data_IF_150805093071
#
_entry.id   IF_150805093071
#
_cell.length_a   1.000
_cell.length_b   1.000
_cell.length_c   1.000
_cell.angle_alpha   90.00
_cell.angle_beta   90.00
_cell.angle_gamma   90.00
#
_symmetry.space_group_name_H-M   'P 1'
#
loop_
_entity.id
_entity.type
_entity.pdbx_description
1 polymer ?
#
# COMPACT_ATOMS: atom_id res chain seq x y z
N UNK A 1 19.43 -38.41 11.09
CA UNK A 1 20.16 -37.77 12.50
C UNK A 1 19.60 -37.31 13.63
N UNK A 2 18.92 -37.88 13.99
CA UNK A 2 19.65 -37.91 15.77
C UNK A 2 18.85 -35.76 15.96
N UNK A 3 18.18 -35.54 16.92
CA UNK A 3 17.85 -36.31 18.05
C UNK A 3 19.05 -36.69 18.85
N UNK A 4 20.18 -36.06 18.97
CA UNK A 4 21.38 -36.13 19.74
C UNK A 4 21.87 -35.10 20.02
N UNK A 5 21.83 -33.77 20.67
CA UNK A 5 21.98 -33.50 22.21
C UNK A 5 21.10 -32.93 23.39
N UNK A 6 20.69 -33.24 24.10
CA UNK A 6 20.88 -33.51 25.84
C UNK A 6 21.26 -31.72 25.73
N UNK A 7 20.15 -31.27 26.60
CA UNK A 7 19.87 -31.14 28.01
C UNK A 7 21.27 -30.65 28.58
N UNK A 8 20.72 -29.72 29.50
CA UNK A 8 21.17 -29.84 30.75
C UNK A 8 22.28 -28.63 31.03
N UNK A 9 22.57 -27.71 31.76
CA UNK A 9 21.81 -27.23 32.27
C UNK A 9 22.56 -25.73 33.38
N UNK A 10 21.46 -25.17 34.38
CA UNK A 10 21.51 -24.14 35.07
C UNK A 10 21.93 -22.88 35.12
N UNK A 11 21.63 -22.18 35.33
CA UNK A 11 21.65 -21.24 36.20
C UNK A 11 22.64 -20.03 36.43
N UNK A 12 22.96 -18.99 35.47
CA UNK A 12 23.87 -17.90 35.75
C UNK A 12 23.13 -16.27 34.81
N UNK A 13 22.06 -15.67 36.23
CA UNK A 13 22.13 -14.43 35.78
C UNK A 13 21.85 -13.70 34.06
N UNK A 14 20.70 -13.92 33.13
CA UNK A 14 20.61 -13.24 32.36
C UNK A 14 19.79 -11.95 31.87
N UNK A 15 20.62 -11.13 31.89
CA UNK A 15 20.68 -9.42 31.38
C UNK A 15 19.71 -9.34 29.84
N UNK A 16 18.86 -9.08 29.88
CA UNK A 16 18.06 -7.91 28.26
C UNK A 16 19.52 -8.10 27.35
N UNK A 17 18.51 -9.22 26.37
CA UNK A 17 18.23 -8.47 25.08
C UNK A 17 17.37 -9.17 23.90
N UNK A 18 16.33 -9.03 24.25
CA UNK A 18 15.38 -9.61 22.69
C UNK A 18 15.60 -9.39 21.74
N UNK A 19 16.89 -10.21 20.84
CA UNK A 19 16.77 -9.97 19.94
C UNK A 19 15.50 -10.23 19.01
N UNK A 20 14.21 -9.10 19.18
CA UNK A 20 12.85 -9.71 18.60
C UNK A 20 13.88 -10.13 17.00
N UNK A 21 13.18 -10.99 16.56
CA UNK A 21 13.69 -11.81 15.35
C UNK A 21 12.82 -10.36 14.51
N UNK A 22 14.08 -9.85 13.61
CA UNK A 22 13.40 -9.04 12.69
C UNK A 22 12.41 -10.13 12.06
N UNK A 23 11.19 -9.67 11.79
CA UNK A 23 10.22 -10.17 10.75
C UNK A 23 11.13 -9.45 9.59
N UNK A 24 11.74 -10.31 8.87
CA UNK A 24 12.46 -10.17 7.45
C UNK A 24 11.75 -9.53 6.95
N UNK A 25 12.47 -8.01 6.48
CA UNK A 25 11.23 -7.28 5.56
C UNK A 25 11.52 -7.85 3.80
N UNK A 26 11.08 -9.00 4.07
CA UNK A 26 10.81 -9.54 3.13
C UNK A 26 9.32 -9.58 2.16
N UNK A 27 9.66 -10.13 0.99
CA UNK A 27 8.36 -10.21 0.14
C UNK A 27 7.25 -10.89 0.85
N UNK A 28 7.62 -12.14 1.59
CA UNK A 28 6.53 -12.74 1.80
C UNK A 28 6.07 -12.20 2.75
N UNK A 29 6.65 -11.30 4.31
CA UNK A 29 5.89 -11.04 5.31
C UNK A 29 4.75 -9.56 4.33
N UNK A 30 5.05 -8.95 3.28
CA UNK A 30 4.11 -7.81 2.27
C UNK A 30 3.06 -8.91 1.87
N UNK A 31 3.65 -9.74 0.90
CA UNK A 31 2.16 -10.84 0.68
C UNK A 31 1.06 -11.47 2.06
N UNK A 32 1.82 -12.00 2.62
CA UNK A 32 0.81 -12.31 4.08
C UNK A 32 0.03 -10.86 4.66
N UNK A 33 0.15 -9.68 4.30
CA UNK A 33 -0.11 -8.16 4.74
C UNK A 33 -1.48 -8.35 3.84
N UNK A 34 -1.00 -7.93 2.43
CA UNK A 34 -1.91 -8.03 1.74
C UNK A 34 -3.21 -8.84 1.48
N UNK A 35 -2.78 -10.47 1.72
CA UNK A 35 -3.82 -11.33 1.39
C UNK A 35 -4.71 -11.34 2.96
N UNK A 36 -4.19 -11.54 4.39
CA UNK A 36 -4.63 -10.68 5.55
C UNK A 36 -5.63 -9.53 5.53
N UNK A 37 -5.17 -8.44 4.27
CA UNK A 37 -6.12 -7.55 4.46
C UNK A 37 -7.48 -7.39 3.55
N UNK A 38 -6.66 -8.15 2.22
CA UNK A 38 -8.15 -8.89 1.15
C UNK A 38 -8.78 -9.52 1.85
N UNK A 39 -8.65 -10.59 2.77
CA UNK A 39 -9.35 -11.43 3.43
C UNK A 39 -10.01 -10.82 4.29
N UNK A 40 -9.95 -9.86 5.26
CA UNK A 40 -10.66 -9.03 6.37
C UNK A 40 -11.44 -8.10 5.38
N UNK A 41 -11.45 -8.13 4.15
CA UNK A 41 -12.38 -6.65 3.53
C UNK A 41 -13.47 -7.68 2.89
N UNK A 42 -12.99 -8.82 2.38
CA UNK A 42 -14.12 -9.78 1.56
C UNK A 42 -15.11 -10.22 2.95
N UNK A 43 -14.33 -10.98 4.09
CA UNK A 43 -15.58 -11.36 5.14
C UNK A 43 -16.80 -10.17 5.91
N UNK A 44 -15.78 -9.19 5.45
CA UNK A 44 -16.95 -7.82 5.86
C UNK A 44 -18.09 -7.70 4.80
N UNK A 45 -17.65 -7.42 3.28
CA UNK A 45 -18.53 -7.72 2.45
C UNK A 45 -19.61 -8.56 2.25
N UNK A 46 -19.08 -10.00 2.61
CA UNK A 46 -20.06 -11.17 2.80
C UNK A 46 -20.83 -10.73 4.03
N UNK A 47 -20.27 -10.19 5.11
CA UNK A 47 -21.33 -9.81 5.96
C UNK A 47 -22.27 -8.96 5.69
N UNK A 48 -22.50 -8.33 4.38
CA UNK A 48 -23.47 -7.30 3.99
C UNK A 48 -22.83 -5.87 4.53
N UNK A 49 -21.67 -5.83 4.94
CA UNK A 49 -21.32 -4.81 5.08
C UNK A 49 -21.32 -3.62 4.08
N UNK A 50 -22.76 -2.85 4.18
CA UNK A 50 -22.94 -1.92 3.24
C UNK A 50 -22.24 -0.31 3.56
N UNK A 51 -21.58 -0.56 4.29
CA UNK A 51 -20.39 0.61 4.21
C UNK A 51 -19.11 0.60 3.95
N UNK A 52 -18.86 -0.02 2.73
CA UNK A 52 -17.88 0.07 1.75
C UNK A 52 -16.68 1.31 2.23
N UNK A 53 -17.33 2.28 1.83
CA UNK A 53 -16.36 3.49 2.16
C UNK A 53 -16.25 3.56 3.30
N UNK A 54 -16.63 3.17 4.78
CA UNK A 54 -16.00 3.19 5.85
C UNK A 54 -15.26 1.80 6.43
N UNK A 55 -15.49 0.50 5.28
CA UNK A 55 -14.85 -0.44 5.41
C UNK A 55 -13.04 -0.24 4.76
N UNK A 56 -13.02 0.35 3.53
CA UNK A 56 -12.36 1.00 2.85
C UNK A 56 -11.12 1.76 3.98
N UNK A 57 -11.86 2.67 4.47
CA UNK A 57 -10.95 3.53 5.30
C UNK A 57 -10.72 2.98 6.58
N UNK A 58 -11.04 2.06 7.07
CA UNK A 58 -10.68 1.60 8.36
C UNK A 58 -9.53 0.04 8.40
N UNK A 59 -9.66 -0.42 7.30
CA UNK A 59 -9.42 -1.66 6.54
C UNK A 59 -8.15 -1.36 5.41
N UNK A 60 -8.38 -0.93 4.83
CA UNK A 60 -7.50 -0.79 3.25
C UNK A 60 -6.58 0.92 3.57
N UNK A 61 -7.05 1.41 4.01
CA UNK A 61 -6.35 3.03 3.67
C UNK A 61 -5.46 2.97 4.84
N UNK A 62 -5.23 2.35 6.11
CA UNK A 62 -4.13 2.14 7.09
C UNK A 62 -2.78 1.61 6.35
N UNK A 63 -3.07 0.56 5.25
CA UNK A 63 -1.71 -0.01 4.48
C UNK A 63 -1.41 0.73 3.08
N UNK A 64 -2.18 2.11 3.04
CA UNK A 64 -0.98 2.91 1.83
C UNK A 64 -0.25 4.12 2.44
N UNK A 65 1.11 4.41 1.69
CA UNK A 65 0.76 5.84 1.74
C UNK A 65 0.56 6.88 0.50
N UNK A 66 -0.40 7.28 0.79
CA UNK A 66 -1.13 8.47 -0.43
C UNK A 66 -0.01 9.63 -0.30
N UNK A 67 0.99 9.42 0.68
CA UNK A 67 2.02 10.99 0.78
C UNK A 67 3.11 10.76 -0.35
N UNK A 68 3.47 9.16 -0.47
CA UNK A 68 4.61 8.82 -1.35
C UNK A 68 3.64 8.81 -2.86
N UNK A 69 2.46 7.98 -2.68
CA UNK A 69 1.87 8.32 -4.45
C UNK A 69 1.82 9.89 -4.78
N UNK A 70 1.06 10.78 -3.85
CA UNK A 70 1.03 11.82 -4.09
C UNK A 70 2.37 12.43 -4.82
N UNK A 71 3.30 12.27 -4.03
CA UNK A 71 4.89 12.37 -4.25
C UNK A 71 4.99 12.09 -6.02
N UNK A 72 5.03 11.16 -6.19
CA UNK A 72 5.02 10.22 -7.62
C UNK A 72 4.51 11.11 -8.47
N UNK A 73 2.82 11.09 -8.46
CA UNK A 73 2.23 11.25 -9.69
C UNK A 73 2.19 12.82 -9.84
N UNK A 74 2.66 13.62 -9.01
CA UNK A 74 3.27 14.85 -9.22
C UNK A 74 4.21 14.99 -9.85
N UNK A 75 4.49 16.42 -11.06
CA UNK A 75 5.66 16.32 -11.60
C UNK A 75 6.63 17.57 -9.95
N UNK A 76 7.59 16.97 -10.11
CA UNK A 76 8.51 17.70 -8.95
C UNK A 76 8.75 18.89 -9.01
N UNK A 77 8.98 19.97 -10.53
CA UNK A 77 9.04 20.93 -10.18
C UNK A 77 7.31 21.67 -9.82
N UNK A 78 6.52 21.19 -9.94
CA UNK A 78 4.74 21.94 -9.01
C UNK A 78 4.82 21.27 -8.10
N UNK A 79 5.55 19.59 -7.32
CA UNK A 79 5.47 19.61 -6.15
C UNK A 79 6.25 20.54 -4.98
N UNK A 80 7.45 20.71 -5.91
CA UNK A 80 8.54 21.94 -4.84
C UNK A 80 7.77 23.24 -4.90
N UNK A 81 6.99 23.55 -5.87
CA UNK A 81 6.71 25.13 -6.24
C UNK A 81 6.09 25.74 -4.71
N UNK A 82 6.10 27.13 -4.86
CA UNK A 82 5.41 27.84 -3.55
C UNK A 82 6.45 28.06 -2.39
N UNK A 83 6.08 29.14 -0.98
CA UNK A 83 6.85 29.49 -0.25
C UNK A 83 6.54 27.95 0.45
N UNK A 84 7.38 27.87 1.78
CA UNK A 84 7.55 26.87 2.54
C UNK A 84 6.43 26.31 3.15
N UNK A 85 5.24 27.52 3.44
CA UNK A 85 4.15 26.95 3.98
C UNK A 85 2.84 27.13 3.10
N UNK A 86 3.26 27.87 2.05
CA UNK A 86 2.44 27.10 0.85
C UNK A 86 2.51 26.06 0.25
N UNK A 87 3.65 25.63 0.14
CA UNK A 87 3.68 24.45 -0.48
C UNK A 87 3.43 22.88 0.55
N UNK A 88 3.30 23.26 1.89
CA UNK A 88 2.80 22.11 2.60
C UNK A 88 1.60 22.75 2.65
N UNK A 89 0.79 23.48 2.91
CA UNK A 89 -0.65 23.09 2.38
C UNK A 89 -1.07 22.86 1.19
N UNK A 90 -0.34 22.96 0.03
CA UNK A 90 -0.80 22.52 -1.20
C UNK A 90 -0.68 21.29 -1.22
N UNK A 91 0.35 20.78 -0.86
CA UNK A 91 0.42 18.93 -0.91
C UNK A 91 -0.25 18.16 0.10
N UNK A 92 -0.61 18.92 1.62
CA UNK A 92 -1.50 18.18 2.28
C UNK A 92 -2.95 18.10 1.87
N UNK A 93 -3.13 19.26 0.60
CA UNK A 93 -4.56 19.66 0.16
C UNK A 93 -5.10 17.93 -0.86
N UNK A 94 -3.49 18.52 -1.79
CA UNK A 94 -3.29 17.19 -2.67
C UNK A 94 -3.42 16.13 -2.33
N UNK A 95 -3.04 15.60 -1.28
CA UNK A 95 -2.82 13.77 -0.37
C UNK A 95 -4.27 14.05 -0.73
N UNK A 96 -5.17 14.52 0.50
CA UNK A 96 -6.37 14.74 0.55
C UNK A 96 -7.40 14.10 -0.50
N UNK A 97 -7.20 15.27 -1.73
CA UNK A 97 -8.07 15.52 -2.76
C UNK A 97 -7.55 13.56 -3.69
N UNK A 98 -6.29 13.50 -3.77
CA UNK A 98 -6.38 12.18 -4.88
C UNK A 98 -6.69 10.63 -3.78
N UNK A 99 -6.29 11.10 -2.29
CA UNK A 99 -6.94 10.02 -1.57
C UNK A 99 -8.41 9.60 -2.13
N UNK A 100 -8.85 11.23 -1.78
CA UNK A 100 -10.63 11.07 -2.05
C UNK A 100 -10.90 10.46 -3.48
N UNK A 101 -9.62 11.05 -4.64
CA UNK A 101 -10.35 10.21 -5.84
C UNK A 101 -10.22 8.63 -6.01
N UNK A 102 -9.06 8.44 -5.33
CA UNK A 102 -8.63 7.17 -5.52
C UNK A 102 -10.27 5.82 -4.59
N UNK A 103 -10.62 6.43 -3.57
CA UNK A 103 -11.64 5.67 -2.88
C UNK A 103 -12.65 5.53 -3.18
N UNK A 104 -13.15 7.07 -3.81
CA UNK A 104 -14.25 7.11 -4.89
C UNK A 104 -14.30 5.85 -5.99
N UNK A 105 -12.99 6.36 -6.99
CA UNK A 105 -13.28 5.83 -8.00
C UNK A 105 -13.04 3.95 -7.94
N UNK A 106 -12.14 3.45 -6.94
CA UNK A 106 -12.04 1.93 -6.63
C UNK A 106 -13.12 1.29 -5.50
N UNK A 107 -13.85 1.87 -5.14
CA UNK A 107 -15.06 1.67 -4.35
C UNK A 107 -15.85 0.71 -4.71
N UNK A 108 -16.40 1.30 -6.22
CA UNK A 108 -17.04 0.44 -6.75
C UNK A 108 -16.28 -0.95 -7.44
N UNK A 109 -15.09 -1.29 -7.57
CA UNK A 109 -14.65 -2.40 -7.57
C UNK A 109 -14.37 -2.88 -6.33
N UNK A 110 -14.70 -2.76 -5.00
CA UNK A 110 -14.55 -3.54 -4.03
C UNK A 110 -15.89 -4.07 -3.74
N UNK A 111 -17.20 -3.05 -4.55
CA UNK A 111 -18.37 -3.94 -4.18
C UNK A 111 -19.04 -5.05 -4.93
N UNK A 112 -18.08 -5.22 -6.21
CA UNK A 112 -17.79 -6.59 -7.23
C UNK A 112 -17.02 -7.47 -6.65
N UNK A 113 -16.10 -7.47 -5.33
CA UNK A 113 -15.13 -8.33 -4.68
C UNK A 113 -16.17 -8.87 -3.90
N UNK A 114 -17.55 -8.67 -3.55
CA UNK A 114 -18.36 -9.59 -2.94
C UNK A 114 -18.34 -10.80 -3.42
N UNK A 115 -18.60 -11.30 -4.14
CA UNK A 115 -18.71 -12.38 -4.62
C UNK A 115 -17.95 -12.93 -5.22
N UNK A 116 -16.68 -12.89 -4.72
CA UNK A 116 -14.77 -13.46 -4.80
C UNK A 116 -15.20 -14.54 -3.85
N UNK A 117 -14.84 -15.72 -4.00
CA UNK A 117 -14.16 -16.74 -2.59
C UNK A 117 -12.73 -16.35 -2.29
N UNK A 118 -12.00 -16.53 -1.62
CA UNK A 118 -10.85 -16.85 -1.01
C UNK A 118 -9.78 -17.73 -1.82
N UNK A 119 -10.32 -18.78 -2.03
CA UNK A 119 -9.49 -19.59 -2.59
C UNK A 119 -9.73 -19.40 -4.34
N UNK A 120 -10.65 -18.46 -4.75
CA UNK A 120 -10.10 -17.75 -6.47
C UNK A 120 -8.93 -16.39 -6.58
N UNK A 121 -8.50 -16.30 -5.69
CA UNK A 121 -7.42 -15.63 -5.42
C UNK A 121 -5.70 -15.88 -5.39
N UNK A 122 -4.86 -15.95 -6.33
CA UNK A 122 -3.88 -16.54 -6.22
C UNK A 122 -2.67 -15.48 -5.78
N UNK A 123 -1.79 -15.57 -4.84
CA UNK A 123 -1.16 -14.54 -4.89
C UNK A 123 0.52 -14.96 -4.45
N UNK A 124 1.83 -14.33 -5.39
CA UNK A 124 2.81 -14.35 -5.23
C UNK A 124 3.46 -13.25 -5.02
N UNK A 125 5.28 -13.40 -4.76
CA UNK A 125 5.83 -11.88 -4.23
C UNK A 125 7.25 -11.94 -5.09
N UNK A 126 7.66 -10.96 -4.80
CA UNK A 126 9.22 -11.04 -5.27
C UNK A 126 9.59 -9.55 -4.45
N UNK A 127 11.22 -9.77 -4.27
CA UNK A 127 11.80 -8.50 -3.54
C UNK A 127 12.07 -7.64 -4.91
N UNK A 128 11.87 -6.26 -4.76
CA UNK A 128 12.28 -5.55 -5.66
C UNK A 128 13.37 -4.52 -5.24
N UNK A 129 13.83 -5.11 -4.19
CA UNK A 129 15.00 -4.20 -3.49
C UNK A 129 14.84 -3.20 -2.45
N UNK A 130 15.71 -2.05 -2.49
CA UNK A 130 15.32 -1.09 -1.41
C UNK A 130 14.91 0.28 -1.94
N UNK A 131 14.66 1.31 -1.74
CA UNK A 131 14.45 2.61 -2.03
C UNK A 131 14.74 3.67 -0.82
N UNK A 132 15.25 4.72 -1.28
CA UNK A 132 15.30 6.00 -0.06
C UNK A 132 17.39 6.05 -0.56
N UNK A 133 17.87 6.86 -0.37
CA UNK A 133 19.20 6.76 -0.03
C UNK A 133 20.17 6.91 1.21
N UNK A 134 19.00 7.97 2.39
CA UNK A 134 19.79 7.98 3.36
C UNK A 134 19.17 6.74 4.26
N UNK A 135 18.44 6.63 4.18
CA UNK A 135 16.84 5.91 4.79
C UNK A 135 16.05 4.30 4.41
N UNK A 136 17.48 3.49 3.72
CA UNK A 136 16.72 2.61 2.95
C UNK A 136 15.41 1.60 3.48
N UNK A 137 14.85 1.88 2.82
CA UNK A 137 13.75 0.72 2.81
C UNK A 137 13.34 -0.35 1.80
N UNK A 138 13.01 -1.65 2.18
CA UNK A 138 13.22 -2.97 1.55
C UNK A 138 11.66 -2.94 1.06
N UNK A 139 12.26 -2.85 -0.66
CA UNK A 139 10.96 -3.10 -1.50
C UNK A 139 10.45 -4.36 -1.80
N UNK A 140 9.27 -4.88 -1.71
CA UNK A 140 8.64 -5.87 -2.69
C UNK A 140 7.31 -5.88 -3.94
N UNK A 141 7.39 -6.59 -4.59
CA UNK A 141 6.28 -6.63 -5.58
C UNK A 141 5.55 -7.65 -4.86
N UNK A 142 4.25 -7.56 -4.64
CA UNK A 142 3.03 -8.66 -3.95
C UNK A 142 2.08 -8.85 -5.33
N UNK A 143 1.91 -9.44 -6.31
CA UNK A 143 0.76 -10.10 -7.30
C UNK A 143 -0.38 -10.99 -6.90
N UNK A 144 -1.42 -10.10 -7.24
CA UNK A 144 -2.51 -11.01 -7.51
C UNK A 144 -3.60 -11.47 -8.56
N UNK A 145 -3.74 -12.51 -8.39
CA UNK A 145 -4.75 -13.30 -9.74
C UNK A 145 -5.97 -13.34 -9.16
N UNK A 146 -6.88 -12.73 -9.62
CA UNK A 146 -8.32 -12.92 -8.84
C UNK A 146 -9.13 -13.71 -10.14
N UNK A 147 -9.71 -15.18 -9.91
CA UNK A 147 -10.43 -15.77 -11.17
C UNK A 147 -11.87 -15.52 -10.71
N UNK A 148 -12.24 -15.01 -11.57
CA UNK A 148 -13.76 -14.97 -11.13
C UNK A 148 -14.75 -15.86 -12.01
N UNK A 149 -16.28 -16.98 -11.44
CA UNK A 149 -16.80 -17.79 -11.83
C UNK A 149 -17.02 -17.17 -13.67
N UNK A 150 -16.66 -18.24 -14.50
CA UNK A 150 -17.85 -17.97 -15.69
C UNK A 150 -16.28 -17.02 -16.41
N UNK A 151 -15.29 -16.40 -16.04
CA UNK A 151 -14.19 -15.53 -16.91
C UNK A 151 -13.42 -16.30 -17.25
N UNK A 152 -12.45 -16.43 -18.17
CA UNK A 152 -11.54 -17.01 -18.47
C UNK A 152 -9.67 -16.34 -18.41
N UNK A 153 -9.88 -15.40 -18.12
CA UNK A 153 -9.16 -14.68 -17.55
C UNK A 153 -9.15 -13.91 -16.41
N UNK A 154 -8.14 -13.82 -15.67
CA UNK A 154 -7.90 -13.31 -14.21
C UNK A 154 -7.63 -12.17 -14.54
N UNK A 155 -8.46 -11.29 -13.38
CA UNK A 155 -7.73 -9.97 -13.38
C UNK A 155 -6.57 -9.92 -12.49
N UNK A 156 -5.63 -8.83 -12.74
CA UNK A 156 -4.55 -8.97 -12.29
C UNK A 156 -4.26 -7.42 -11.59
N UNK A 157 -4.05 -7.58 -10.30
CA UNK A 157 -3.69 -6.51 -9.00
C UNK A 157 -2.47 -6.74 -8.65
N UNK A 158 -1.36 -6.08 -8.85
CA UNK A 158 -0.01 -5.96 -8.23
C UNK A 158 0.49 -4.34 -7.25
N UNK A 159 0.55 -4.82 -5.98
CA UNK A 159 0.94 -4.17 -4.92
C UNK A 159 2.30 -3.92 -4.65
N UNK A 160 2.98 -2.73 -5.11
CA UNK A 160 3.67 -1.66 -4.89
C UNK A 160 4.23 -1.28 -3.72
N UNK A 161 5.17 -1.93 -2.69
CA UNK A 161 5.11 -2.01 -1.62
C UNK A 161 6.86 -1.56 -0.70
N UNK A 162 6.49 -0.93 0.33
CA UNK A 162 7.87 -1.07 0.81
C UNK A 162 7.67 -0.76 2.70
N UNK A 163 8.85 -1.27 3.11
CA UNK A 163 8.74 -1.62 4.48
C UNK A 163 9.08 -0.41 5.60
N UNK A 164 8.05 0.24 6.23
CA UNK A 164 8.02 1.02 6.73
C UNK A 164 8.53 0.69 8.27
N UNK A 165 9.75 0.80 8.35
CA UNK A 165 10.33 0.97 9.92
C UNK A 165 9.57 1.57 11.02
N UNK A 166 9.09 1.14 12.02
CA UNK A 166 8.45 1.34 13.52
C UNK A 166 9.59 3.12 13.49
N UNK A 167 8.54 3.85 14.09
CA UNK A 167 9.34 5.30 15.16
C UNK A 167 10.01 4.99 16.45
N UNK A 168 9.31 3.77 16.95
CA UNK A 168 9.53 3.71 18.61
C UNK A 168 10.30 2.28 18.61
N UNK A 169 11.04 2.02 19.13
CA UNK A 169 11.87 1.07 19.35
C UNK A 169 10.52 -0.18 20.20
N UNK A 170 10.30 -1.07 19.92
CA UNK A 170 9.45 -2.04 20.68
C UNK A 170 7.79 -2.03 19.93
N UNK A 171 7.95 -1.23 18.88
CA UNK A 171 7.13 -1.16 18.17
C UNK A 171 7.24 -2.19 16.31
N UNK A 172 6.55 -2.99 15.76
CA UNK A 172 6.14 -3.25 14.69
C UNK A 172 6.16 -2.76 13.29
N UNK A 173 7.12 -2.68 12.72
CA UNK A 173 7.06 -1.80 11.33
C UNK A 173 5.95 -2.57 10.23
N UNK A 174 5.42 -1.75 9.46
CA UNK A 174 4.23 -2.06 8.28
C UNK A 174 4.79 -2.12 7.33
N UNK A 175 4.28 -2.98 6.18
CA UNK A 175 4.19 -2.53 4.47
C UNK A 175 3.38 -1.69 4.13
N UNK A 176 3.58 -0.80 3.59
CA UNK A 176 3.01 0.16 2.96
C UNK A 176 3.25 0.53 1.26
N UNK A 177 1.54 0.21 1.03
CA UNK A 177 1.88 0.71 -0.76
C UNK A 177 1.76 1.83 -0.81
N UNK A 178 2.67 2.02 -1.83
CA UNK A 178 3.07 3.18 -2.52
C UNK A 178 2.44 3.55 -4.30
N UNK A 179 2.22 2.33 -4.97
CA UNK A 179 1.62 1.85 -6.14
C UNK A 179 0.72 1.03 -6.20
N UNK A 180 0.00 0.41 -7.39
CA UNK A 180 -0.90 -0.69 -7.60
C UNK A 180 -0.94 -0.21 -9.01
N UNK A 181 -0.95 -1.41 -9.31
CA UNK A 181 -0.71 -1.88 -10.83
C UNK A 181 -2.46 -2.90 -11.33
N UNK A 182 -3.22 -2.36 -12.12
CA UNK A 182 -4.25 -2.82 -12.40
C UNK A 182 -4.45 -3.23 -13.80
N UNK A 183 -4.49 -4.26 -14.30
CA UNK A 183 -4.47 -5.05 -15.78
C UNK A 183 -3.61 -4.38 -16.52
N UNK A 184 -2.12 -4.51 -15.73
CA UNK A 184 -0.54 -3.82 -16.20
C UNK A 184 -0.30 -2.72 -16.05
N UNK A 185 -1.64 -1.74 -15.72
CA UNK A 185 -1.51 -0.44 -15.51
C UNK A 185 -1.46 0.59 -14.38
N UNK A 186 -0.41 1.28 -14.39
CA UNK A 186 0.22 1.61 -13.09
C UNK A 186 -1.07 2.94 -12.33
N UNK A 187 -1.55 2.87 -11.81
CA UNK A 187 -2.51 3.71 -10.90
C UNK A 187 -1.51 4.99 -10.95
N UNK A 188 -0.87 4.87 -10.24
CA UNK A 188 0.60 6.09 -9.85
C UNK A 188 0.99 6.88 -12.03
N UNK A 189 1.03 6.03 -12.53
CA UNK A 189 1.73 6.49 -13.78
C UNK A 189 0.41 6.90 -15.13
N UNK A 190 -0.77 6.17 -14.52
CA UNK A 190 -1.76 7.11 -15.26
C UNK A 190 -2.22 8.41 -15.26
N UNK A 191 -2.24 8.79 -13.89
CA UNK A 191 -2.38 10.18 -13.77
C UNK A 191 -1.31 11.17 -13.85
N UNK A 192 -0.09 10.53 -14.25
CA UNK A 192 1.19 11.58 -14.60
C UNK A 192 1.27 12.21 -15.35
N UNK A 193 0.32 11.55 -16.71
CA UNK A 193 1.01 12.61 -17.73
C UNK A 193 -0.54 13.81 -18.01
N UNK A 194 -1.37 13.69 -17.34
CA UNK A 194 -2.77 14.23 -17.15
C UNK A 194 -2.60 15.71 -16.26
N UNK A 195 -1.85 15.62 -15.20
CA UNK A 195 -1.34 15.82 -13.95
C UNK A 195 -0.31 17.08 -14.36
N UNK A 196 0.85 16.73 -15.08
CA UNK A 196 1.86 17.62 -16.23
C UNK A 196 0.96 19.00 -16.84
N UNK A 197 -0.32 18.32 -17.51
CA UNK A 197 -1.04 19.39 -17.87
C UNK A 197 -1.49 20.35 -17.02
N UNK A 198 -2.31 20.29 -16.14
CA UNK A 198 -2.87 21.03 -14.82
C UNK A 198 -2.07 22.06 -14.20
N UNK A 199 -0.99 21.23 -13.99
CA UNK A 199 0.38 21.73 -13.65
C UNK A 199 1.34 23.30 -14.39
N UNK A 200 1.29 22.50 -15.25
CA UNK A 200 1.44 23.55 -16.07
C UNK A 200 0.64 24.76 -16.35
N UNK A 201 -0.68 24.23 -16.56
CA UNK A 201 -1.87 25.44 -16.67
C UNK A 201 -2.31 25.65 -15.51
N UNK A 202 -1.45 26.37 -14.35
CA UNK A 202 -2.12 27.30 -12.93
C UNK A 202 -1.43 26.35 -11.94
N UNK A 203 -0.07 25.72 -11.87
CA UNK A 203 0.38 25.63 -10.54
C UNK A 203 -0.26 24.61 -10.23
N UNK A 204 0.19 23.94 -9.04
CA UNK A 204 -0.73 22.91 -7.61
C UNK A 204 -2.33 23.56 -7.17
N UNK A 205 -2.34 24.59 -7.24
CA UNK A 205 -3.92 25.08 -7.18
C UNK A 205 -4.79 24.29 -7.75
N UNK A 206 -4.38 24.72 -9.07
CA UNK A 206 -5.18 24.17 -10.42
C UNK A 206 -5.37 22.69 -10.64
N UNK A 207 -4.08 21.97 -10.11
CA UNK A 207 -4.04 20.45 -10.19
C UNK A 207 -4.69 20.09 -8.83
N UNK A 208 -4.95 20.52 -7.94
CA UNK A 208 -6.02 20.40 -6.74
C UNK A 208 -7.26 20.72 -7.00
N UNK A 209 -7.68 21.61 -7.55
CA UNK A 209 -8.96 21.80 -8.05
C UNK A 209 -9.25 20.82 -9.23
N UNK A 210 -8.69 20.31 -9.81
CA UNK A 210 -9.30 19.72 -11.27
C UNK A 210 -9.51 18.37 -10.64
N UNK A 211 -8.10 17.56 -9.26
CA UNK A 211 -8.54 16.40 -8.99
C UNK A 211 -9.69 16.31 -8.05
N UNK A 212 -10.39 17.40 -7.20
CA UNK A 212 -11.60 17.60 -6.54
C UNK A 212 -12.49 17.33 -7.23
N UNK A 213 -12.57 17.65 -8.62
CA UNK A 213 -13.76 17.90 -9.21
C UNK A 213 -13.72 17.12 -10.63
N UNK A 214 -12.97 15.76 -10.39
CA UNK A 214 -13.09 14.43 -10.82
C UNK A 214 -14.30 13.17 -10.11
#
# INVERSE_FOLDING_TARGET
>A
MRQLFANAALAGLFMVASFGAYAAADCEAAKAQVQKTTNQVLDALKAGDSQIHGLVKKKVLPYFDFRMMSRQVVPNACWKDGSKQERRSNRRAFVNAFRDLLVRTYSSALQGAGTVDKDQIEYSCRDTGTMGKRNPKSTAMVKTEVYRQGESEAIKVDYAVYYKKPKRMGQKGKWKVYNVYAAGSSLVGVYTNEYKGYCNNGGMTNLINKVKNK
#
